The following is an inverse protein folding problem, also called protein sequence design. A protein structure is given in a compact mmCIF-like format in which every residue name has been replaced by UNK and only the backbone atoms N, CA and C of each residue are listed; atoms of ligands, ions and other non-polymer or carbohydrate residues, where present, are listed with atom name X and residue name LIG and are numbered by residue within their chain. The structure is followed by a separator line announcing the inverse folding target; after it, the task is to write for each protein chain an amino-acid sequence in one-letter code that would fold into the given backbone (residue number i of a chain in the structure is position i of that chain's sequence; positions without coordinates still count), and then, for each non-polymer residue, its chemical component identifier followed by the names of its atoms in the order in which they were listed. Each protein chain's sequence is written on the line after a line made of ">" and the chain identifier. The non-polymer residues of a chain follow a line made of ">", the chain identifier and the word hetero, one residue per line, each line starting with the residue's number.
data_IF_994624538325
#
_entry.id   IF_994624538325
#
_cell.length_a   1.000
_cell.length_b   1.000
_cell.length_c   1.000
_cell.angle_alpha   90.00
_cell.angle_beta   90.00
_cell.angle_gamma   90.00
#
_symmetry.space_group_name_H-M   'P 1'
#
loop_
_entity.id
_entity.type
_entity.pdbx_description
1 polymer ?
#
# COMPACT_ATOMS: atom_id res chain seq x y z
N UNK A 1 -17.53 -1.49 -23.81
CA UNK A 1 -17.71 -1.42 -22.43
C UNK A 1 -17.22 -0.34 -21.32
N UNK A 2 -18.75 0.00 -20.54
CA UNK A 2 -18.63 1.35 -19.67
C UNK A 2 -17.65 1.43 -18.75
N UNK A 3 -16.45 1.45 -18.54
CA UNK A 3 -15.24 1.39 -17.65
C UNK A 3 -15.98 1.90 -16.41
N UNK A 4 -17.06 2.86 -16.28
CA UNK A 4 -17.56 3.26 -15.08
C UNK A 4 -18.22 2.56 -13.75
N UNK A 5 -18.56 1.55 -14.34
CA UNK A 5 -19.17 0.26 -13.53
C UNK A 5 -18.05 -0.77 -12.94
N UNK A 6 -16.88 -0.92 -12.88
CA UNK A 6 -16.36 -1.60 -12.21
C UNK A 6 -15.87 -1.30 -10.83
N UNK A 7 -16.04 -2.19 -9.55
CA UNK A 7 -15.80 -1.58 -8.36
C UNK A 7 -14.62 -1.11 -8.46
N UNK A 8 -14.24 0.10 -6.82
CA UNK A 8 -13.01 0.65 -6.76
C UNK A 8 -12.22 -0.62 -6.23
N UNK A 9 -11.22 -1.27 -6.59
CA UNK A 9 -9.74 -2.07 -6.48
C UNK A 9 -8.97 -1.09 -5.15
N UNK A 10 -9.61 -1.49 -4.11
CA UNK A 10 -8.82 -0.89 -2.82
C UNK A 10 -7.31 -2.05 -2.53
N UNK A 11 -6.17 -1.79 -2.68
CA UNK A 11 -4.85 -2.33 -2.61
C UNK A 11 -4.35 -1.67 -1.24
N UNK A 12 -4.64 -2.55 -0.20
CA UNK A 12 -4.46 -2.21 1.41
C UNK A 12 -2.68 -2.58 0.90
N UNK A 13 -1.35 -2.01 1.53
CA UNK A 13 -0.38 -2.63 1.22
C UNK A 13 -0.12 -2.20 2.73
N UNK A 14 0.20 -3.89 3.57
CA UNK A 14 1.32 -3.84 4.38
C UNK A 14 1.09 -5.06 4.19
N UNK A 15 2.93 -5.24 4.68
CA UNK A 15 3.42 -6.39 4.76
C UNK A 15 3.32 -7.33 5.92
N UNK A 16 2.19 -8.32 5.87
CA UNK A 16 1.92 -9.05 7.56
C UNK A 16 1.51 -8.56 8.05
N UNK A 17 -0.23 -8.47 8.14
CA UNK A 17 -0.90 -8.42 9.28
C UNK A 17 -1.36 -8.47 10.41
N UNK A 18 -1.86 -7.57 11.42
CA UNK A 18 -1.43 -6.67 12.87
C UNK A 18 -2.27 -7.55 13.79
N UNK A 19 -1.79 -8.69 14.18
CA UNK A 19 -2.55 -8.74 15.77
C UNK A 19 -1.19 -9.32 16.71
N UNK A 20 -0.24 -9.90 16.27
CA UNK A 20 0.74 -11.04 16.96
C UNK A 20 2.05 -10.39 16.64
N UNK A 21 2.63 -9.11 16.13
CA UNK A 21 3.55 -8.79 15.29
C UNK A 21 5.03 -9.12 16.46
N UNK A 22 4.62 -8.93 18.08
CA UNK A 22 5.16 -9.24 19.22
C UNK A 22 5.90 -10.96 18.88
N UNK A 23 5.12 -11.99 18.82
CA UNK A 23 5.30 -13.13 18.33
C UNK A 23 6.29 -13.64 17.30
N UNK A 24 6.03 -12.31 16.34
CA UNK A 24 6.81 -13.05 15.02
C UNK A 24 8.21 -12.32 14.93
N UNK A 25 8.40 -11.49 16.17
CA UNK A 25 9.90 -10.90 16.22
C UNK A 25 10.86 -11.97 17.01
N UNK A 26 9.97 -12.65 17.51
CA UNK A 26 11.18 -14.04 18.05
C UNK A 26 11.37 -15.00 17.09
N UNK A 27 10.61 -14.66 16.16
CA UNK A 27 10.83 -15.75 14.57
C UNK A 27 11.56 -14.83 13.60
N UNK A 28 11.44 -13.91 13.89
CA UNK A 28 12.46 -12.73 12.60
C UNK A 28 13.82 -13.01 12.80
N UNK A 29 14.43 -13.18 14.14
CA UNK A 29 15.96 -13.37 14.10
C UNK A 29 16.19 -15.25 14.26
N UNK A 30 17.66 -15.42 14.26
CA UNK A 30 18.32 -16.59 14.07
C UNK A 30 19.75 -16.41 15.01
N UNK A 31 20.32 -16.78 16.06
CA UNK A 31 21.47 -17.40 16.16
C UNK A 31 22.35 -17.74 15.35
N UNK A 32 23.49 -17.24 15.30
CA UNK A 32 24.46 -17.42 13.95
C UNK A 32 25.87 -17.43 14.88
N UNK A 33 26.92 -18.01 14.31
CA UNK A 33 28.33 -18.20 15.09
C UNK A 33 29.01 -16.37 15.28
N UNK A 34 28.26 -15.65 14.94
CA UNK A 34 29.15 -14.27 15.06
C UNK A 34 27.80 -13.62 15.72
N UNK A 35 27.03 -14.23 16.51
CA UNK A 35 26.09 -13.58 17.52
C UNK A 35 24.73 -13.40 16.27
N UNK A 36 23.32 -12.65 16.95
CA UNK A 36 22.00 -12.48 16.37
C UNK A 36 22.03 -12.09 14.80
N UNK A 37 21.48 -12.73 13.93
CA UNK A 37 20.69 -11.98 12.81
C UNK A 37 19.68 -12.25 12.90
N UNK A 38 19.30 -11.46 11.71
CA UNK A 38 17.63 -11.06 11.34
C UNK A 38 17.33 -12.43 10.13
N UNK A 39 16.47 -13.11 10.12
CA UNK A 39 15.90 -13.51 9.15
C UNK A 39 15.43 -13.02 7.92
N UNK A 40 15.78 -12.11 7.40
CA UNK A 40 14.93 -11.49 6.65
C UNK A 40 16.28 -11.56 4.92
N UNK A 41 15.58 -11.89 4.25
CA UNK A 41 16.18 -12.32 3.00
C UNK A 41 16.34 -10.55 1.81
N UNK A 42 17.27 -10.52 2.40
CA UNK A 42 17.87 -9.00 1.02
C UNK A 42 17.41 -9.14 -0.03
N UNK A 43 17.58 -10.27 -0.63
CA UNK A 43 17.45 -10.42 -2.27
C UNK A 43 16.06 -10.70 -2.79
N UNK A 44 15.03 -11.27 -1.65
CA UNK A 44 13.60 -11.31 -1.94
C UNK A 44 13.24 -10.02 -2.23
N UNK A 45 13.46 -9.19 -0.84
CA UNK A 45 13.25 -7.79 -0.64
C UNK A 45 13.47 -6.71 -2.01
N UNK A 46 15.02 -7.32 -2.48
CA UNK A 46 15.05 -6.52 -3.71
C UNK A 46 14.33 -7.02 -5.17
N UNK A 47 13.92 -8.22 -5.12
CA UNK A 47 13.24 -8.94 -6.03
C UNK A 47 11.49 -8.06 -7.09
N UNK A 48 10.96 -7.54 -5.26
CA UNK A 48 9.70 -6.98 -5.47
C UNK A 48 9.67 -5.20 -5.99
N UNK A 49 11.25 -4.93 -6.09
CA UNK A 49 11.07 -3.59 -6.76
C UNK A 49 11.12 -3.52 -7.86
N UNK A 50 10.95 -4.99 -9.13
CA UNK A 50 11.80 -5.37 -10.27
C UNK A 50 10.96 -3.80 -11.33
N UNK A 51 11.03 -3.23 -12.30
CA UNK A 51 10.49 -2.52 -13.04
C UNK A 51 9.40 -2.99 -13.78
N UNK A 52 9.48 -4.66 -14.17
CA UNK A 52 8.50 -4.79 -13.99
C UNK A 52 7.23 -4.84 -14.37
N UNK A 53 6.69 -4.86 -12.96
CA UNK A 53 5.31 -4.18 -12.19
C UNK A 53 5.14 -3.08 -13.05
N UNK A 54 5.84 -1.98 -12.99
CA UNK A 54 5.43 -0.87 -13.56
C UNK A 54 5.13 -0.71 -15.25
N UNK A 55 5.37 -1.36 -15.63
CA UNK A 55 5.27 -1.43 -16.96
C UNK A 55 3.67 -1.74 -17.19
N UNK A 56 3.52 -3.13 -16.51
CA UNK A 56 2.17 -3.86 -16.41
C UNK A 56 0.91 -3.31 -16.17
N UNK A 57 1.36 -2.36 -14.77
CA UNK A 57 0.27 -1.49 -14.15
C UNK A 57 -0.21 -0.19 -14.48
N UNK A 58 1.02 0.33 -15.98
CA UNK A 58 0.84 1.54 -16.27
C UNK A 58 -0.47 1.54 -17.10
N UNK A 59 -1.55 3.16 -16.87
CA UNK A 59 -2.91 3.04 -17.24
C UNK A 59 -3.82 2.08 -16.99
N UNK A 60 -4.47 1.48 -15.63
CA UNK A 60 -5.12 0.53 -15.17
C UNK A 60 -6.28 1.59 -15.19
N UNK A 61 -7.13 0.44 -16.12
CA UNK A 61 -8.45 0.81 -16.46
C UNK A 61 -9.58 0.79 -15.51
N UNK A 62 -9.56 -0.09 -14.47
CA UNK A 62 -10.07 -0.30 -12.92
C UNK A 62 -9.97 1.13 -12.50
N UNK A 63 -10.95 1.55 -11.85
CA UNK A 63 -11.37 2.76 -10.30
C UNK A 63 -10.09 1.91 -9.66
N UNK A 64 -8.90 2.32 -8.81
CA UNK A 64 -7.79 2.55 -8.22
C UNK A 64 -7.47 3.76 -7.35
N UNK A 65 -8.07 3.77 -5.82
CA UNK A 65 -7.70 5.49 -5.63
C UNK A 65 -6.72 4.62 -4.66
N UNK A 66 -6.11 6.03 -4.46
CA UNK A 66 -4.57 6.11 -3.61
C UNK A 66 -5.07 6.48 -2.20
N UNK A 67 -4.17 5.46 -1.56
CA UNK A 67 -4.14 6.33 0.53
C UNK A 67 -2.95 6.06 0.71
N UNK A 68 -2.51 7.03 1.46
CA UNK A 68 -1.17 6.97 1.67
C UNK A 68 -0.99 7.80 2.84
N UNK A 69 0.25 7.69 3.19
CA UNK A 69 1.07 8.55 4.76
C UNK A 69 1.46 9.93 4.17
N UNK A 70 1.62 11.03 5.00
CA UNK A 70 1.69 12.39 4.15
C UNK A 70 3.22 12.45 4.86
N UNK A 71 3.72 11.40 5.67
CA UNK A 71 4.74 12.24 6.28
C UNK A 71 5.60 10.69 5.05
N UNK A 72 5.19 10.03 4.71
CA UNK A 72 6.05 8.80 3.97
C UNK A 72 7.62 9.38 3.27
N UNK A 73 8.57 8.45 3.73
CA UNK A 73 9.69 8.87 2.31
C UNK A 73 9.30 7.58 1.45
N UNK A 74 8.54 6.88 1.25
CA UNK A 74 8.25 5.87 0.46
C UNK A 74 7.41 6.80 -0.77
N UNK A 75 6.21 7.14 -0.36
CA UNK A 75 5.39 7.75 -0.77
C UNK A 75 5.54 9.42 -1.08
N UNK A 76 6.62 9.69 -1.79
CA UNK A 76 6.93 11.01 -2.20
C UNK A 76 5.99 11.71 -3.43
N UNK A 77 6.47 13.04 -3.46
CA UNK A 77 5.40 13.63 -4.15
C UNK A 77 5.49 12.49 -5.32
N UNK A 78 7.11 12.83 -6.29
CA UNK A 78 6.94 11.83 -6.93
C UNK A 78 6.04 10.93 -7.71
N UNK A 79 6.41 10.04 -6.51
CA UNK A 79 6.08 8.64 -6.44
C UNK A 79 4.00 8.63 -6.03
N UNK A 80 3.77 9.82 -6.03
CA UNK A 80 2.35 10.05 -5.37
C UNK A 80 1.98 10.50 -7.57
N UNK A 81 2.60 11.49 -7.83
CA UNK A 81 2.58 11.58 -9.30
C UNK A 81 2.73 10.40 -10.23
N UNK A 82 3.61 9.45 -10.02
CA UNK A 82 3.60 8.04 -10.57
C UNK A 82 2.59 7.21 -10.46
N UNK A 83 1.74 7.43 -8.97
CA UNK A 83 0.49 6.31 -9.15
C UNK A 83 -0.69 7.17 -9.30
N UNK A 84 -0.62 8.37 -9.73
CA UNK A 84 -1.50 8.96 -10.73
C UNK A 84 -1.28 8.37 -12.12
N UNK A 85 -0.36 8.37 -12.77
CA UNK A 85 -0.06 7.13 -13.84
C UNK A 85 -0.23 6.38 -14.32
N UNK A 86 -0.11 5.47 -13.67
CA UNK A 86 -0.55 4.36 -13.16
C UNK A 86 -1.75 4.23 -12.85
N UNK A 87 -2.73 4.55 -12.13
CA UNK A 87 -4.25 4.57 -11.92
C UNK A 87 -4.78 6.33 -12.51
N UNK A 88 -4.92 6.63 -13.61
CA UNK A 88 -5.57 7.26 -14.58
C UNK A 88 -7.01 7.31 -14.13
N UNK A 89 -7.77 7.19 -13.51
CA UNK A 89 -8.90 6.62 -12.87
C UNK A 89 -8.99 6.82 -11.28
N UNK A 90 -8.06 7.25 -10.70
CA UNK A 90 -8.41 7.53 -9.23
C UNK A 90 -8.77 8.65 -8.99
N UNK A 91 -9.51 8.51 -7.30
CA UNK A 91 -9.92 10.15 -7.39
C UNK A 91 -8.49 10.88 -6.63
N UNK A 92 -9.02 12.02 -6.03
CA UNK A 92 -8.01 12.80 -5.34
C UNK A 92 -7.25 11.75 -4.21
N UNK A 93 -6.00 11.61 -4.78
CA UNK A 93 -4.95 10.95 -3.49
C UNK A 93 -5.32 11.41 -1.93
N UNK A 94 -5.36 10.10 -1.34
CA UNK A 94 -5.79 10.33 0.28
C UNK A 94 -4.21 10.26 0.82
N UNK A 95 -3.86 11.67 1.42
CA UNK A 95 -3.12 11.73 2.50
C UNK A 95 -3.32 11.41 4.11
N UNK A 96 -2.99 10.68 4.80
CA UNK A 96 -3.31 10.37 5.93
C UNK A 96 -2.41 11.36 6.74
N UNK A 97 -2.36 12.12 7.81
CA UNK A 97 -1.62 13.25 8.17
C UNK A 97 -1.13 12.58 9.27
N UNK A 98 0.03 12.92 10.02
CA UNK A 98 0.88 12.01 11.00
C UNK A 98 1.48 10.61 10.77
N UNK A 99 1.59 10.41 9.73
CA UNK A 99 1.64 8.53 9.20
C UNK A 99 2.93 9.00 8.02
N UNK A 100 3.48 7.73 8.69
CA UNK A 100 4.46 7.76 7.21
C UNK A 100 3.76 6.36 6.55
N UNK A 101 5.11 5.24 5.98
CA UNK A 101 4.36 4.45 5.16
C UNK A 101 4.13 3.48 5.64
N UNK A 102 3.68 2.86 7.25
CA UNK A 102 2.65 2.04 7.36
C UNK A 102 1.25 2.36 7.92
N UNK A 103 0.29 2.80 6.71
CA UNK A 103 -0.79 3.46 7.55
C UNK A 103 -1.49 2.73 8.13
N UNK A 104 -1.93 1.30 7.81
CA UNK A 104 -2.65 0.38 8.99
C UNK A 104 -1.87 0.43 10.53
N UNK A 105 -0.69 0.52 10.89
CA UNK A 105 -0.13 0.32 12.23
C UNK A 105 -0.62 1.65 12.89
N UNK A 106 0.03 2.81 11.95
CA UNK A 106 -0.15 4.23 12.52
C UNK A 106 -0.98 4.75 12.55
N UNK A 107 -1.86 5.05 11.52
CA UNK A 107 -3.14 5.78 11.89
C UNK A 107 -4.38 4.33 11.81
N UNK A 108 -4.59 3.62 12.11
CA UNK A 108 -5.29 2.44 11.60
C UNK A 108 -6.60 3.14 11.38
N UNK A 109 -7.56 4.24 12.72
CA UNK A 109 -8.54 5.06 12.75
C UNK A 109 -9.11 6.14 11.44
N UNK A 110 -7.85 6.58 10.94
CA UNK A 110 -8.25 7.44 9.85
C UNK A 110 -7.88 6.46 8.32
N UNK A 111 -7.26 5.14 8.25
CA UNK A 111 -7.50 4.44 7.39
C UNK A 111 -8.81 3.71 7.00
N UNK A 112 -9.09 3.48 8.67
CA UNK A 112 -11.03 2.89 8.44
C UNK A 112 -11.71 4.40 7.75
N UNK A 113 -11.33 5.72 8.07
CA UNK A 113 -12.51 6.58 7.86
C UNK A 113 -12.41 6.69 6.25
N UNK A 114 -10.83 7.02 5.95
CA UNK A 114 -10.77 7.10 4.09
C UNK A 114 -11.38 5.73 3.20
N UNK A 115 -11.28 4.46 3.76
CA UNK A 115 -11.96 3.50 3.00
C UNK A 115 -13.13 3.76 3.22
N UNK A 116 -13.78 4.28 4.18
CA UNK A 116 -15.49 4.01 4.30
C UNK A 116 -15.71 5.10 3.81
N UNK A 117 -15.29 6.63 3.65
CA UNK A 117 -15.45 7.62 2.48
C UNK A 117 -15.35 7.15 1.03
N UNK A 118 -14.30 6.28 0.91
CA UNK A 118 -14.45 6.13 -0.70
C UNK A 118 -14.94 4.97 -1.22
N UNK A 119 -15.62 3.74 0.13
CA UNK A 119 -16.57 2.97 -0.55
C UNK A 119 -18.10 3.35 -0.69
N UNK A 120 -18.34 4.40 0.14
CA UNK A 120 -19.52 4.92 0.01
C UNK A 120 -20.01 6.05 -0.53
N UNK A 121 -18.94 6.26 -1.61
CA UNK A 121 -18.94 7.24 -2.72
C UNK A 121 -18.75 6.26 -4.35
N UNK A 122 -18.54 5.26 -4.20
CA UNK A 122 -18.50 4.37 -5.06
C UNK A 122 -20.03 4.24 -5.83
N UNK A 123 -20.05 3.96 -7.04
CA UNK A 123 -21.41 4.26 -7.75
C UNK A 123 -21.63 3.09 -7.41
N UNK A 124 -23.29 2.71 -7.56
CA UNK A 124 -24.01 1.27 -7.14
C UNK A 124 -23.41 0.51 -7.80
N UNK A 125 -23.20 -1.09 -7.75
CA UNK A 125 -23.45 -2.18 -8.89
C UNK A 125 -24.65 -2.09 -9.17
N UNK A 126 -24.81 -2.79 -10.90
CA UNK A 126 -26.02 -2.65 -11.06
C UNK A 126 -26.45 -4.04 -10.62
#
# INVERSE_FOLDING_TARGET
>A
MDSTSLPSLVLVHGFRAHARWWDHARHAASETDAGWSWKFDFAAAASFNDEHYRNDLCGLQVPTDIIYGAQSDVMTAERVALALMIAPHAGTPVAIPACNHHVMIEQPLALIAALCGLLANSPPSP
#
